data_IF_370789504792
#
_entry.id   IF_370789504792
#
_cell.length_a   1.000
_cell.length_b   1.000
_cell.length_c   1.000
_cell.angle_alpha   90.00
_cell.angle_beta   90.00
_cell.angle_gamma   90.00
#
_symmetry.space_group_name_H-M   'P 1'
#
loop_
_entity.id
_entity.type
_entity.pdbx_description
1 polymer ?
#
# COMPACT_ATOMS: atom_id res chain seq x y z
N UNK A 1 -22.02 7.70 14.78
CA UNK A 1 -22.03 6.35 14.62
C UNK A 1 -21.59 5.82 13.46
N UNK A 2 -20.46 4.27 13.47
CA UNK A 2 -20.26 4.20 12.16
C UNK A 2 -21.02 3.67 11.04
N UNK A 3 -21.43 4.43 9.77
CA UNK A 3 -22.33 4.03 8.92
C UNK A 3 -21.77 3.27 7.73
N UNK A 4 -22.59 2.50 7.41
CA UNK A 4 -22.04 1.38 6.56
C UNK A 4 -21.60 2.56 4.82
N UNK A 5 -22.05 3.55 5.17
CA UNK A 5 -21.72 4.42 3.74
C UNK A 5 -20.33 5.27 4.27
N UNK A 6 -20.33 5.24 5.25
CA UNK A 6 -18.55 5.97 5.20
C UNK A 6 -17.70 4.91 5.48
N UNK A 7 -17.99 3.59 5.86
CA UNK A 7 -17.21 1.87 5.78
C UNK A 7 -17.04 2.17 4.11
N UNK A 8 -17.97 2.09 3.10
CA UNK A 8 -17.86 1.80 1.83
C UNK A 8 -17.04 2.60 1.27
N UNK A 9 -17.22 4.01 1.57
CA UNK A 9 -16.61 5.72 0.89
C UNK A 9 -15.21 5.55 1.18
N UNK A 10 -15.35 4.65 2.38
CA UNK A 10 -13.13 4.77 2.82
C UNK A 10 -12.15 4.01 1.90
N UNK A 11 -13.09 2.34 2.36
CA UNK A 11 -13.04 1.56 1.56
C UNK A 11 -12.19 1.72 -0.12
N UNK A 12 -13.17 1.79 -0.83
CA UNK A 12 -12.96 2.53 -2.32
C UNK A 12 -12.14 3.59 -2.39
N UNK A 13 -11.80 4.08 -1.10
CA UNK A 13 -11.05 5.54 -1.31
C UNK A 13 -9.91 4.98 -1.39
N UNK A 14 -9.43 4.21 -0.32
CA UNK A 14 -7.95 3.40 -0.13
C UNK A 14 -7.84 2.57 -1.54
N UNK A 15 -9.02 1.77 -2.20
CA UNK A 15 -8.42 0.83 -3.03
C UNK A 15 -8.06 2.20 -4.35
N UNK A 16 -8.47 3.06 -4.59
CA UNK A 16 -8.14 3.81 -5.72
C UNK A 16 -7.03 3.98 -5.14
N UNK A 17 -6.57 4.52 -4.26
CA UNK A 17 -5.47 5.25 -4.16
C UNK A 17 -4.58 3.95 -4.24
N UNK A 18 -4.97 2.62 -3.18
CA UNK A 18 -3.73 1.99 -4.12
C UNK A 18 -3.18 1.70 -5.34
N UNK A 19 -4.01 1.05 -6.04
CA UNK A 19 -4.38 1.10 -7.44
C UNK A 19 -3.79 1.79 -8.31
N UNK A 20 -3.82 3.49 -7.93
CA UNK A 20 -3.14 4.64 -8.89
C UNK A 20 -1.81 4.34 -8.02
N UNK A 21 -1.10 3.95 -7.08
CA UNK A 21 0.30 4.16 -6.97
C UNK A 21 1.17 2.89 -7.11
N UNK A 22 0.43 1.50 -7.24
CA UNK A 22 1.08 0.20 -7.67
C UNK A 22 0.64 0.00 -8.96
N UNK A 23 -0.08 0.90 -9.67
CA UNK A 23 -0.48 0.33 -10.87
C UNK A 23 -0.23 1.54 -12.15
N UNK A 24 -0.94 2.20 -11.70
CA UNK A 24 -0.60 3.74 -12.85
C UNK A 24 0.55 4.46 -12.65
N UNK A 25 0.93 4.46 -11.22
CA UNK A 25 2.09 5.59 -11.05
C UNK A 25 3.21 4.88 -10.94
N UNK A 26 3.61 3.57 -10.98
CA UNK A 26 4.88 2.56 -10.68
C UNK A 26 5.15 1.84 -11.99
N UNK A 27 5.97 2.75 -12.44
CA UNK A 27 7.29 2.61 -13.68
C UNK A 27 7.76 1.49 -13.64
N UNK A 28 8.24 1.18 -14.63
CA UNK A 28 9.61 -0.15 -15.01
C UNK A 28 10.64 0.66 -14.08
N UNK A 29 10.95 1.72 -14.02
CA UNK A 29 12.86 2.01 -13.27
C UNK A 29 12.09 2.04 -11.66
N UNK A 30 10.92 2.18 -11.46
CA UNK A 30 10.95 1.52 -10.06
C UNK A 30 10.32 0.19 -9.67
N UNK A 31 9.92 -0.30 -10.57
CA UNK A 31 9.72 -1.97 -10.36
C UNK A 31 11.44 -2.84 -10.58
N UNK A 32 12.39 -2.48 -11.31
CA UNK A 32 13.48 -2.78 -10.76
C UNK A 32 14.36 -2.25 -10.09
N UNK A 33 14.08 -0.87 -9.77
CA UNK A 33 14.43 -0.67 -7.97
C UNK A 33 14.16 -1.31 -7.07
N UNK A 34 13.06 -1.39 -7.43
CA UNK A 34 12.45 -3.00 -5.94
C UNK A 34 13.05 -4.02 -6.13
N UNK A 35 13.60 -4.57 -7.45
CA UNK A 35 14.27 -5.85 -7.49
C UNK A 35 15.48 -5.51 -7.44
N UNK A 36 16.38 -4.51 -7.39
CA UNK A 36 18.11 -4.36 -7.30
C UNK A 36 18.39 -3.68 -5.49
N UNK A 37 17.01 -3.50 -4.80
CA UNK A 37 16.66 -2.65 -3.53
C UNK A 37 17.42 -1.18 -3.61
N UNK A 38 17.09 -0.65 -4.70
CA UNK A 38 17.37 0.89 -5.03
C UNK A 38 16.80 1.96 -4.09
N UNK A 39 17.09 2.06 -2.77
CA UNK A 39 16.44 2.70 -1.69
C UNK A 39 15.64 4.02 -2.37
N UNK A 40 15.98 4.71 -3.12
CA UNK A 40 15.39 5.90 -3.43
C UNK A 40 14.23 6.19 -4.18
N UNK A 41 14.07 5.05 -5.42
CA UNK A 41 13.30 4.84 -6.19
C UNK A 41 11.90 4.29 -5.42
N UNK A 42 12.32 3.28 -4.53
CA UNK A 42 11.39 2.62 -3.42
C UNK A 42 10.72 3.52 -2.90
N UNK A 43 11.85 4.74 -2.04
CA UNK A 43 10.98 5.64 -0.93
C UNK A 43 10.11 6.40 -2.09
N UNK A 44 10.23 6.92 -2.92
CA UNK A 44 9.51 7.98 -3.84
C UNK A 44 8.16 6.81 -4.16
N UNK A 45 8.63 5.62 -4.85
CA UNK A 45 6.89 4.83 -4.49
C UNK A 45 5.94 4.79 -3.80
N UNK A 46 6.50 4.47 -2.52
CA UNK A 46 5.95 4.34 -1.04
C UNK A 46 5.33 5.91 -0.37
N UNK A 47 6.30 6.88 -1.06
CA UNK A 47 6.22 8.18 -0.61
C UNK A 47 4.23 8.51 -1.21
N UNK A 48 4.09 7.88 -2.26
CA UNK A 48 2.80 8.42 -3.07
C UNK A 48 1.86 7.47 -1.89
N UNK A 49 1.94 6.31 -1.49
CA UNK A 49 0.81 5.76 -0.78
C UNK A 49 1.05 6.59 0.39
N UNK A 50 2.06 7.53 1.10
CA UNK A 50 1.82 7.73 2.49
C UNK A 50 1.12 9.23 2.43
N UNK A 51 1.28 10.08 1.02
CA UNK A 51 0.80 10.99 0.52
C UNK A 51 -0.80 10.50 0.47
N UNK A 52 -1.15 9.69 -0.37
CA UNK A 52 -2.53 9.05 -0.84
C UNK A 52 -3.47 9.14 0.54
N UNK A 53 -2.90 8.23 1.74
CA UNK A 53 -3.01 7.90 2.82
C UNK A 53 -3.18 9.38 3.65
N UNK A 54 -2.57 10.46 3.81
CA UNK A 54 -2.51 11.55 4.28
C UNK A 54 -3.31 12.67 3.80
N UNK A 55 -4.05 12.43 2.60
CA UNK A 55 -5.34 13.29 2.37
C UNK A 55 -6.43 12.40 2.32
N UNK A 56 -6.22 11.15 2.55
CA UNK A 56 -7.55 10.54 3.44
C UNK A 56 -7.96 11.20 4.56
N UNK A 57 -6.82 10.96 5.39
CA UNK A 57 -6.54 10.96 6.68
C UNK A 57 -7.17 12.68 6.91
N UNK A 58 -6.68 13.40 6.55
CA UNK A 58 -6.76 14.68 6.90
C UNK A 58 -8.11 15.30 6.29
N UNK A 59 -8.74 14.54 5.34
CA UNK A 59 -10.43 14.83 5.45
C UNK A 59 -11.22 14.34 6.10
N UNK A 60 -10.58 13.05 6.95
CA UNK A 60 -11.57 12.64 7.77
C UNK A 60 -11.80 12.58 9.27
N UNK A 61 -10.54 12.75 9.54
CA UNK A 61 -9.74 12.69 11.10
C UNK A 61 -8.26 13.50 10.99
N UNK A 62 -8.12 14.83 11.17
CA UNK A 62 -6.76 15.59 10.59
C UNK A 62 -5.82 15.35 11.58
N UNK A 63 -6.66 14.91 13.01
CA UNK A 63 -5.42 14.77 14.23
C UNK A 63 -4.86 13.07 14.03
N UNK A 64 -5.86 12.39 13.55
CA UNK A 64 -5.01 11.43 13.02
C UNK A 64 -3.64 11.19 11.89
N UNK A 65 -3.10 12.55 11.03
CA UNK A 65 -2.35 12.33 10.10
C UNK A 65 -0.99 11.41 10.57
N UNK A 66 -0.53 11.27 11.73
CA UNK A 66 0.65 10.08 11.53
C UNK A 66 0.32 8.93 11.07
N UNK A 67 -1.43 8.67 10.94
CA UNK A 67 -1.50 7.18 10.54
C UNK A 67 -0.84 6.81 8.90
N UNK A 68 -0.81 8.21 8.15
CA UNK A 68 0.24 8.00 6.57
C UNK A 68 1.61 7.69 7.09
N UNK A 69 2.14 7.88 8.17
CA UNK A 69 3.65 7.33 8.40
C UNK A 69 3.28 5.98 8.31
N UNK A 70 2.69 5.34 9.34
CA UNK A 70 2.33 3.80 9.74
C UNK A 70 1.89 3.21 8.20
N UNK A 71 1.37 3.79 7.05
CA UNK A 71 0.83 3.24 5.90
C UNK A 71 1.93 3.33 5.05
N UNK A 72 2.85 4.57 5.22
CA UNK A 72 4.29 4.44 4.36
C UNK A 72 4.98 3.16 4.44
N UNK A 73 5.70 2.96 6.10
CA UNK A 73 6.20 2.08 6.80
C UNK A 73 5.45 0.99 6.84
N UNK A 74 4.24 0.48 6.29
CA UNK A 74 3.98 -0.76 6.14
C UNK A 74 4.19 -1.33 4.82
N UNK A 75 4.03 -0.26 4.56
CA UNK A 75 3.72 -0.62 2.66
C UNK A 75 5.04 -0.86 1.89
N UNK A 76 6.50 0.05 3.00
CA UNK A 76 7.50 0.10 2.39
C UNK A 76 8.30 -1.59 2.57
N UNK A 77 7.72 -1.97 3.90
CA UNK A 77 7.70 -3.17 4.60
C UNK A 77 7.62 -4.73 3.26
N UNK A 78 6.56 -4.25 3.02
CA UNK A 78 5.36 -5.43 2.21
C UNK A 78 6.47 -5.57 0.85
N UNK A 79 6.37 -4.03 0.02
CA UNK A 79 7.48 -4.62 -0.84
C UNK A 79 8.36 -4.78 -0.83
N UNK A 80 9.26 -4.46 0.29
CA UNK A 80 10.53 -4.56 0.39
C UNK A 80 10.61 -6.16 0.45
N UNK A 81 10.10 -7.02 1.43
CA UNK A 81 9.65 -8.20 1.89
C UNK A 81 9.37 -9.24 0.38
N UNK A 82 8.49 -8.79 -0.17
CA UNK A 82 7.53 -9.51 -1.51
C UNK A 82 9.21 -9.29 -2.83
N UNK A 83 9.72 -8.49 -2.61
CA UNK A 83 11.08 -8.26 -3.58
C UNK A 83 11.95 -9.31 -3.09
N UNK A 84 12.59 -9.30 -1.66
CA UNK A 84 13.22 -10.56 -1.40
C UNK A 84 12.87 -11.63 -1.58
N UNK A 85 11.88 -11.71 -1.17
CA UNK A 85 11.03 -13.34 -1.74
C UNK A 85 10.91 -13.68 -2.73
N UNK A 86 11.02 -12.42 -3.79
CA UNK A 86 11.04 -13.12 -5.49
C UNK A 86 12.76 -13.29 -5.95
N UNK A 87 13.27 -12.86 -5.53
CA UNK A 87 14.59 -12.66 -5.69
C UNK A 87 15.03 -13.77 -5.08
N UNK A 88 15.19 -14.38 -3.97
CA UNK A 88 15.73 -15.63 -3.11
C UNK A 88 15.31 -16.45 -3.79
N UNK A 89 13.81 -16.54 -4.24
CA UNK A 89 12.91 -17.83 -5.38
C UNK A 89 13.31 -17.88 -6.77
N UNK A 90 13.82 -16.64 -7.04
CA UNK A 90 13.99 -16.56 -8.58
C UNK A 90 13.20 -16.53 -9.85
N UNK A 91 12.08 -16.46 -8.76
CA UNK A 91 10.88 -15.87 -9.37
C UNK A 91 10.50 -15.34 -10.54
N UNK A 92 9.73 -15.52 -11.47
CA UNK A 92 9.42 -14.63 -12.63
C UNK A 92 7.94 -14.50 -13.12
N UNK A 93 7.33 -14.26 -13.74
CA UNK A 93 5.57 -14.45 -14.25
C UNK A 93 5.48 -15.90 -14.66
N UNK A 94 6.39 -16.61 -15.44
CA UNK A 94 6.52 -17.90 -15.82
C UNK A 94 6.05 -18.88 -14.60
N UNK A 95 6.29 -18.34 -13.62
CA UNK A 95 6.47 -19.50 -12.14
C UNK A 95 5.00 -19.12 -11.80
N UNK A 96 4.20 -20.48 -11.24
CA UNK A 96 2.72 -19.92 -10.47
C UNK A 96 3.16 -19.12 -9.33
N UNK A 97 4.20 -19.66 -8.23
CA UNK A 97 4.30 -18.95 -6.71
C UNK A 97 4.88 -17.85 -7.06
N UNK A 98 4.80 -16.99 -8.12
CA UNK A 98 5.09 -15.63 -8.43
C UNK A 98 3.59 -14.94 -8.36
N UNK A 99 2.77 -15.35 -8.81
CA UNK A 99 1.18 -14.69 -8.77
C UNK A 99 0.60 -14.86 -7.48
N UNK A 100 1.10 -16.33 -6.85
CA UNK A 100 0.57 -16.02 -5.09
C UNK A 100 1.41 -14.78 -4.46
N UNK A 101 2.85 -15.01 -4.49
CA UNK A 101 3.42 -13.86 -4.15
C UNK A 101 2.56 -12.39 -4.35
N UNK A 102 2.69 -12.34 -5.59
CA UNK A 102 1.41 -10.73 -5.66
C UNK A 102 0.59 -10.76 -5.33
N UNK A 103 -0.52 -11.83 -5.16
CA UNK A 103 -1.57 -12.20 -4.27
C UNK A 103 -1.43 -11.45 -2.93
N UNK A 104 -0.70 -11.95 -2.41
CA UNK A 104 -0.30 -12.09 -1.14
C UNK A 104 0.16 -10.53 -0.77
N UNK A 105 1.05 -9.56 -1.49
CA UNK A 105 1.38 -8.47 -1.34
C UNK A 105 -0.10 -7.49 -1.75
N UNK A 106 -0.99 -8.01 -2.76
CA UNK A 106 -2.00 -7.04 -2.45
C UNK A 106 -2.92 -7.16 -1.03
N UNK A 107 -3.00 -8.68 -1.63
CA UNK A 107 -4.03 -8.59 0.30
C UNK A 107 -3.24 -8.06 1.37
N UNK A 108 -2.68 -7.97 1.70
CA UNK A 108 -1.27 -7.83 2.75
C UNK A 108 -1.82 -5.61 2.95
N UNK A 109 -1.66 -5.61 1.64
CA UNK A 109 -2.06 -3.57 1.64
C UNK A 109 -3.16 -3.59 1.93
N UNK A 110 -4.17 -4.75 1.36
CA UNK A 110 -5.84 -4.06 1.64
C UNK A 110 -6.16 -4.23 2.99
N UNK A 111 -5.20 -5.44 3.52
CA UNK A 111 -5.70 -5.61 5.07
C UNK A 111 -5.13 -4.55 5.69
N UNK A 112 -3.84 -4.00 5.80
CA UNK A 112 -3.82 -3.11 6.25
C UNK A 112 -4.31 -1.50 6.44
N UNK A 113 -4.98 -1.38 4.73
CA UNK A 113 -6.02 -0.14 4.48
C UNK A 113 -7.05 -0.36 5.39
N UNK A 114 -7.85 -1.87 5.37
CA UNK A 114 -8.91 -2.04 6.15
C UNK A 114 -8.75 -1.98 7.62
N UNK A 115 -7.80 -2.11 8.29
CA UNK A 115 -7.18 -1.78 10.06
C UNK A 115 -7.42 0.20 10.13
N UNK A 116 -6.51 0.62 8.93
CA UNK A 116 -6.87 2.04 8.77
C UNK A 116 -8.05 2.69 9.23
N UNK A 117 -8.74 2.09 8.01
CA UNK A 117 -10.27 2.36 8.04
C UNK A 117 -10.93 2.12 9.14
N UNK A 118 -10.85 0.84 9.98
CA UNK A 118 -11.67 1.07 11.27
C UNK A 118 -10.91 1.60 12.31
N UNK A 119 -9.83 2.53 12.58
CA UNK A 119 -9.29 3.32 13.06
C UNK A 119 -9.91 4.47 13.28
N UNK A 120 -9.66 4.96 11.76
CA UNK A 120 -10.29 6.16 11.21
C UNK A 120 -11.80 6.21 11.87
N UNK A 121 -12.37 5.56 11.39
CA UNK A 121 -14.01 5.26 11.69
C UNK A 121 -14.57 5.40 13.48
N UNK A 122 -13.69 4.73 14.37
CA UNK A 122 -13.84 4.56 15.63
C UNK A 122 -13.21 5.65 16.31
N UNK A 123 -12.36 6.19 16.03
CA UNK A 123 -11.97 7.75 16.03
C UNK A 123 -13.18 9.43 16.13
N UNK A 124 -13.60 8.68 15.26
CA UNK A 124 -14.88 9.78 15.02
C UNK A 124 -15.56 10.22 15.38
#
# INVERSE_FOLDING_TARGET
MVSLVSLCTLYIAFVLKHFIADYLLQTRRIAEAKANNSLPLVLLHVSGHGLGTLLIVLFVAPSLWWLSLIDLLVHLCIDLGKSAANRRLGLTPSHTPFWWLLGADQALHQLTHFVLIIVLLTAM
#
